data_IF_423838171159
#
_entry.id   IF_423838171159
#
_cell.length_a   1.000
_cell.length_b   1.000
_cell.length_c   1.000
_cell.angle_alpha   90.00
_cell.angle_beta   90.00
_cell.angle_gamma   90.00
#
_symmetry.space_group_name_H-M   'P 1'
#
loop_
_entity.id
_entity.type
_entity.pdbx_description
1 polymer ?
#
# COMPACT_ATOMS: atom_id res chain seq x y z
N UNK A 1 18.46 -18.99 -28.76
CA UNK A 1 16.82 -17.73 -29.39
C UNK A 1 16.32 -17.83 -28.38
N UNK A 2 15.22 -19.32 -28.32
CA UNK A 2 14.19 -19.48 -27.43
C UNK A 2 14.37 -18.68 -25.91
N UNK A 3 15.78 -19.71 -25.26
CA UNK A 3 16.03 -19.33 -24.25
C UNK A 3 15.86 -17.46 -23.79
N UNK A 4 15.90 -16.78 -24.85
CA UNK A 4 15.93 -15.42 -24.48
C UNK A 4 14.98 -14.51 -24.62
N UNK A 5 14.07 -15.77 -25.70
CA UNK A 5 12.96 -15.18 -25.85
C UNK A 5 11.65 -15.45 -24.29
N UNK A 6 12.08 -16.74 -24.10
CA UNK A 6 10.83 -17.33 -22.39
C UNK A 6 11.66 -16.30 -21.33
N UNK A 7 12.82 -15.65 -21.60
CA UNK A 7 13.68 -14.99 -19.97
C UNK A 7 12.76 -13.51 -20.53
N UNK A 8 12.72 -12.67 -21.48
CA UNK A 8 12.08 -11.96 -21.92
C UNK A 8 10.33 -11.85 -21.78
N UNK A 9 10.17 -12.72 -22.17
CA UNK A 9 8.27 -13.07 -21.37
C UNK A 9 8.16 -13.10 -20.30
N UNK A 10 8.61 -13.83 -19.32
CA UNK A 10 9.18 -13.68 -18.19
C UNK A 10 9.27 -12.92 -17.06
N UNK A 11 9.98 -11.83 -17.63
CA UNK A 11 10.14 -10.53 -17.40
C UNK A 11 9.02 -9.51 -17.25
N UNK A 12 8.13 -9.31 -18.55
CA UNK A 12 7.63 -8.85 -18.91
C UNK A 12 6.26 -8.81 -18.16
N UNK A 13 5.63 -10.05 -17.63
CA UNK A 13 4.88 -11.23 -16.80
C UNK A 13 5.30 -10.23 -15.12
N UNK A 14 6.22 -10.30 -15.06
CA UNK A 14 6.42 -9.76 -13.44
C UNK A 14 6.62 -8.42 -13.36
N UNK A 15 6.87 -7.78 -14.96
CA UNK A 15 6.15 -6.09 -15.08
C UNK A 15 4.88 -5.69 -14.85
N UNK A 16 3.72 -6.82 -15.60
CA UNK A 16 2.64 -6.64 -15.54
C UNK A 16 1.85 -7.34 -14.20
N UNK A 17 2.63 -7.63 -13.39
CA UNK A 17 1.88 -7.88 -12.17
C UNK A 17 2.46 -7.11 -10.83
N UNK A 18 3.75 -6.25 -11.13
CA UNK A 18 3.92 -5.35 -10.42
C UNK A 18 3.31 -4.40 -10.42
N UNK A 19 2.76 -3.90 -12.29
CA UNK A 19 1.72 -2.52 -12.29
C UNK A 19 0.41 -3.15 -11.58
N UNK A 20 -0.30 -4.30 -11.70
CA UNK A 20 -1.51 -4.42 -11.13
C UNK A 20 -1.85 -3.84 -9.49
N UNK A 21 0.15 -3.83 -8.97
CA UNK A 21 -0.01 -3.66 -7.46
C UNK A 21 0.64 -1.90 -7.04
N UNK A 22 0.13 -0.86 -8.26
CA UNK A 22 0.22 0.04 -8.21
C UNK A 22 1.89 0.99 -8.36
N UNK A 23 2.81 0.06 -9.08
CA UNK A 23 3.92 0.41 -9.45
C UNK A 23 4.50 0.15 -10.86
N UNK A 24 5.36 1.06 -11.15
CA UNK A 24 6.07 1.09 -12.46
C UNK A 24 6.16 0.05 -13.14
N UNK A 25 5.22 -0.50 -13.94
CA UNK A 25 5.45 -1.99 -14.47
C UNK A 25 6.88 -1.81 -15.28
N UNK A 26 7.04 -0.77 -16.08
CA UNK A 26 8.09 -0.75 -16.72
C UNK A 26 9.63 -0.86 -15.65
N UNK A 27 9.52 -0.01 -14.59
CA UNK A 27 10.50 -0.33 -14.28
C UNK A 27 11.10 -1.69 -13.14
N UNK A 28 9.52 -2.52 -13.13
CA UNK A 28 10.22 -3.84 -12.32
C UNK A 28 10.24 -4.62 -13.76
N UNK A 29 9.95 -4.65 -15.04
CA UNK A 29 10.42 -5.25 -16.02
C UNK A 29 12.11 -5.19 -16.44
N UNK A 30 12.53 -3.78 -16.14
CA UNK A 30 14.16 -3.53 -16.06
C UNK A 30 15.12 -4.07 -15.18
N UNK A 31 14.54 -4.41 -14.15
CA UNK A 31 14.93 -4.77 -13.09
C UNK A 31 14.66 -6.28 -12.66
N UNK A 32 13.90 -6.99 -13.34
CA UNK A 32 13.34 -8.10 -13.73
C UNK A 32 14.44 -8.88 -14.83
N UNK A 33 14.77 -8.78 -15.85
CA UNK A 33 15.33 -8.62 -17.01
C UNK A 33 16.91 -8.35 -16.60
N UNK A 34 17.64 -7.48 -15.89
CA UNK A 34 18.67 -7.37 -15.46
C UNK A 34 18.86 -8.25 -14.17
N UNK A 35 18.38 -8.70 -13.12
CA UNK A 35 19.10 -9.24 -12.25
C UNK A 35 18.71 -10.64 -12.24
N UNK A 36 17.00 -11.00 -12.99
CA UNK A 36 16.95 -12.53 -13.08
C UNK A 36 15.03 -12.20 -12.73
N UNK A 37 13.94 -12.65 -13.40
CA UNK A 37 12.62 -12.77 -13.28
C UNK A 37 12.44 -13.59 -11.87
N UNK A 38 13.31 -14.47 -11.95
CA UNK A 38 12.96 -15.51 -10.02
C UNK A 38 13.22 -14.20 -9.20
N UNK A 39 13.89 -13.63 -9.55
CA UNK A 39 14.24 -12.34 -8.26
C UNK A 39 13.53 -11.25 -8.28
N UNK A 40 13.43 -10.80 -9.34
CA UNK A 40 12.10 -10.11 -9.64
C UNK A 40 10.88 -10.14 -9.04
N UNK A 41 10.41 -11.61 -9.38
CA UNK A 41 8.91 -11.95 -8.73
C UNK A 41 8.84 -11.99 -7.59
N UNK A 42 10.21 -12.43 -6.66
CA UNK A 42 9.88 -12.57 -5.55
C UNK A 42 9.82 -11.39 -4.55
N UNK A 43 10.88 -10.20 -5.22
CA UNK A 43 10.81 -8.75 -4.49
C UNK A 43 9.49 -7.99 -5.08
N UNK A 44 8.74 -8.18 -6.04
CA UNK A 44 7.11 -7.71 -6.18
C UNK A 44 6.15 -8.82 -5.00
N UNK A 45 6.51 -9.44 -4.94
CA UNK A 45 5.44 -10.53 -4.39
C UNK A 45 5.51 -10.02 -2.78
N UNK A 46 7.07 -9.52 -1.95
CA UNK A 46 7.58 -9.56 -0.68
C UNK A 46 7.06 -7.97 -0.53
N UNK A 47 7.07 -7.12 -1.23
CA UNK A 47 7.32 -5.72 -1.39
C UNK A 47 5.59 -5.41 -1.29
N UNK A 48 5.08 -4.43 -0.37
CA UNK A 48 3.74 -4.47 -0.20
C UNK A 48 3.59 -3.26 -1.18
N UNK A 49 1.81 -3.48 -1.68
CA UNK A 49 1.36 -2.43 -2.59
C UNK A 49 1.48 -1.15 -2.74
N UNK A 50 1.92 -0.32 -3.67
CA UNK A 50 2.38 1.15 -3.27
C UNK A 50 0.69 1.83 -3.02
N UNK A 51 1.38 2.43 -2.03
CA UNK A 51 0.14 3.38 -1.41
C UNK A 51 -0.58 2.73 0.11
N UNK A 52 -0.04 1.28 0.15
CA UNK A 52 -0.51 1.23 1.20
C UNK A 52 0.51 1.16 2.35
N UNK A 53 1.91 1.39 1.93
CA UNK A 53 2.55 1.23 2.87
C UNK A 53 3.21 3.20 3.18
N UNK A 54 2.51 3.87 2.42
CA UNK A 54 2.33 5.24 3.22
C UNK A 54 1.16 5.89 3.04
N UNK A 55 0.15 5.49 3.35
CA UNK A 55 -1.43 5.40 4.41
C UNK A 55 -1.02 4.85 5.92
N UNK A 56 -1.01 5.91 6.59
CA UNK A 56 -1.25 5.25 8.11
C UNK A 56 -2.39 4.27 8.05
N UNK A 57 -2.11 3.25 8.95
CA UNK A 57 -2.89 2.22 9.19
C UNK A 57 -3.18 2.30 10.57
N UNK A 58 -4.43 2.35 11.32
CA UNK A 58 -5.01 2.50 12.57
C UNK A 58 -4.02 0.76 12.82
N UNK A 59 -4.04 0.53 14.21
CA UNK A 59 -4.01 -0.66 15.07
C UNK A 59 -4.54 -1.87 14.28
N UNK A 60 -5.84 -1.57 14.11
CA UNK A 60 -6.77 -2.59 13.33
C UNK A 60 -6.32 -2.92 11.70
N UNK A 61 -4.59 -2.03 11.17
CA UNK A 61 -5.23 -2.43 9.86
C UNK A 61 -5.63 -1.71 8.92
N UNK A 62 -6.55 -0.72 9.55
CA UNK A 62 -7.70 0.14 8.60
C UNK A 62 -6.89 1.34 7.86
N UNK A 63 -6.79 1.74 6.41
CA UNK A 63 -6.41 2.98 6.13
C UNK A 63 -7.15 3.91 7.29
N UNK A 64 -6.25 4.74 7.56
CA UNK A 64 -6.31 6.05 8.32
C UNK A 64 -6.59 7.07 7.33
N UNK A 65 -7.51 7.20 7.01
CA UNK A 65 -8.24 8.45 6.04
C UNK A 65 -9.40 9.32 6.48
N UNK A 66 -9.36 10.88 5.73
CA UNK A 66 -10.25 12.28 6.74
C UNK A 66 -11.80 11.31 6.83
N UNK A 67 -11.66 10.08 6.01
CA UNK A 67 -13.37 9.49 6.27
C UNK A 67 -13.29 9.11 7.23
N UNK A 68 -12.46 8.19 7.97
CA UNK A 68 -12.55 7.10 8.93
C UNK A 68 -12.41 8.02 10.84
N UNK A 69 -11.40 8.87 10.31
CA UNK A 69 -10.88 9.50 11.41
C UNK A 69 -10.98 11.08 11.60
N UNK A 70 -12.07 11.96 12.53
CA UNK A 70 -11.85 13.36 12.28
C UNK A 70 -10.99 13.86 13.65
N UNK A 71 -11.08 15.05 13.69
CA UNK A 71 -9.70 16.06 15.11
C UNK A 71 -11.25 16.52 15.77
N UNK A 72 -11.27 15.77 17.13
CA UNK A 72 -11.86 15.92 18.15
C UNK A 72 -11.70 17.76 18.19
N UNK A 73 -13.13 18.44 18.42
CA UNK A 73 -13.08 19.95 18.38
C UNK A 73 -12.40 20.68 19.97
N UNK A 74 -12.23 19.76 20.96
CA UNK A 74 -11.32 20.53 21.95
C UNK A 74 -10.16 20.01 21.74
N UNK A 75 -9.99 19.17 21.80
CA UNK A 75 -8.63 18.65 21.78
C UNK A 75 -7.66 18.58 20.64
N UNK A 76 -8.26 18.50 19.36
CA UNK A 76 -7.59 18.08 18.29
C UNK A 76 -6.90 17.08 17.83
N UNK A 77 -7.07 15.62 18.50
CA UNK A 77 -6.70 14.81 18.99
C UNK A 77 -7.56 13.73 17.30
N UNK A 78 -6.73 13.06 16.94
CA UNK A 78 -7.20 12.33 15.97
C UNK A 78 -8.24 11.45 16.37
N UNK A 79 -9.35 11.07 16.27
CA UNK A 79 -10.44 9.98 16.84
C UNK A 79 -11.09 9.78 16.14
N UNK A 80 -12.00 8.41 16.18
CA UNK A 80 -12.37 7.87 14.78
C UNK A 80 -13.64 8.13 14.97
N UNK A 81 -14.52 8.63 13.85
CA UNK A 81 -15.54 9.66 13.52
C UNK A 81 -16.71 8.60 14.53
N UNK A 82 -17.05 7.04 14.90
CA UNK A 82 -17.84 6.41 15.23
C UNK A 82 -17.76 6.63 17.04
N UNK A 83 -16.33 7.24 17.28
CA UNK A 83 -16.24 7.74 18.97
C UNK A 83 -17.22 8.14 19.71
N UNK A 84 -18.01 7.81 20.33
CA UNK A 84 -18.98 9.02 21.53
C UNK A 84 -18.16 9.30 22.23
N UNK A 85 -16.86 9.48 22.71
CA UNK A 85 -16.11 9.75 23.63
C UNK A 85 -15.11 9.49 23.62
N UNK A 86 -13.78 11.11 23.36
CA UNK A 86 -12.60 11.39 23.19
C UNK A 86 -11.71 10.54 24.34
N UNK A 87 -10.19 9.30 23.83
CA UNK A 87 -9.90 9.01 24.65
C UNK A 87 -8.77 10.12 25.80
N UNK A 88 -8.64 11.16 25.14
CA UNK A 88 -7.40 12.19 25.45
C UNK A 88 -8.54 12.95 26.31
N UNK A 89 -9.13 13.94 25.65
CA UNK A 89 -10.46 14.85 26.22
C UNK A 89 -11.25 14.42 27.34
N UNK A 90 -11.48 13.72 27.22
CA UNK A 90 -12.98 12.40 27.71
C UNK A 90 -14.26 13.35 26.98
N UNK A 91 -14.02 14.27 26.27
CA UNK A 91 -15.61 15.49 25.94
C UNK A 91 -16.12 14.22 24.83
N UNK A 92 -17.40 14.12 25.32
CA UNK A 92 -18.91 13.53 24.80
C UNK A 92 -18.44 13.84 22.86
N UNK A 93 -18.23 12.99 21.92
CA UNK A 93 -18.03 13.15 20.62
C UNK A 93 -19.91 12.59 19.95
N UNK A 94 -19.98 13.45 18.85
CA UNK A 94 -21.45 13.25 18.15
C UNK A 94 -21.09 12.19 17.51
N UNK A 95 -21.50 10.92 16.85
CA UNK A 95 -20.88 10.38 16.04
C UNK A 95 -21.24 10.48 14.51
N UNK A 96 -20.23 10.64 13.88
CA UNK A 96 -20.90 10.98 12.08
C UNK A 96 -20.78 9.84 11.29
#
# INVERSE_FOLDING_TARGET
>A
MEIFLGWLVCSIVIGVIASSRGRSGFAWFLIAALLSPLIGLILVLVFPKLGQAAAAVDETGQKITADSHVRCPDCRELVRKDARKGKHCGTALIPQ
#
